data_IF_069930549831
#
_entry.id   IF_069930549831
#
_cell.length_a   1.000
_cell.length_b   1.000
_cell.length_c   1.000
_cell.angle_alpha   90.00
_cell.angle_beta   90.00
_cell.angle_gamma   90.00
#
_symmetry.space_group_name_H-M   'P 1'
#
loop_
_entity.id
_entity.type
_entity.pdbx_description
1 polymer ?
#
# COMPACT_ATOMS: atom_id res chain seq x y z
N UNK A 1 -0.16 17.17 -6.72
CA UNK A 1 -0.17 16.01 -5.41
C UNK A 1 0.68 14.86 -5.15
N UNK A 2 1.61 15.10 -4.21
CA UNK A 2 2.76 14.22 -3.76
C UNK A 2 2.27 13.13 -2.33
N UNK A 3 2.88 12.27 -2.69
CA UNK A 3 2.87 10.82 -2.08
C UNK A 3 3.66 9.67 -1.71
N UNK A 4 3.93 8.76 -0.90
CA UNK A 4 4.94 8.45 -0.79
C UNK A 4 6.01 7.52 -2.26
N UNK A 5 6.98 8.43 -2.42
CA UNK A 5 8.23 7.71 -2.99
C UNK A 5 8.92 6.24 -2.93
N UNK A 6 9.21 6.14 -3.84
CA UNK A 6 9.65 4.61 -3.83
C UNK A 6 10.92 4.35 -2.63
N UNK A 7 11.62 5.47 -2.47
CA UNK A 7 12.96 5.80 -1.60
C UNK A 7 12.66 5.34 -0.27
N UNK A 8 11.20 5.75 0.34
CA UNK A 8 10.91 5.32 1.96
C UNK A 8 11.04 3.85 1.94
N UNK A 9 10.53 3.57 1.01
CA UNK A 9 10.55 1.67 1.55
C UNK A 9 12.12 1.01 1.02
N UNK A 10 12.54 1.75 -0.16
CA UNK A 10 13.80 1.07 0.14
C UNK A 10 15.30 1.64 1.36
N UNK A 11 14.73 2.71 2.06
CA UNK A 11 15.39 3.07 2.83
C UNK A 11 15.24 2.06 4.25
N UNK A 12 13.46 1.79 4.23
CA UNK A 12 13.50 0.74 5.35
C UNK A 12 13.76 -0.82 5.61
N UNK A 13 14.36 -0.83 4.16
CA UNK A 13 15.15 -2.61 3.84
C UNK A 13 16.56 -2.04 4.74
N UNK A 14 17.40 -0.94 5.02
CA UNK A 14 18.17 -1.61 5.43
C UNK A 14 18.07 -0.54 6.81
N UNK A 15 17.19 -0.21 7.22
CA UNK A 15 17.02 0.61 8.43
C UNK A 15 16.06 -0.63 9.48
N UNK A 16 14.92 -1.51 9.03
CA UNK A 16 14.78 -3.03 9.19
C UNK A 16 15.75 -3.57 10.08
N UNK A 17 15.41 -4.41 10.85
CA UNK A 17 15.96 -5.64 11.91
C UNK A 17 16.02 -7.09 10.20
N UNK A 18 14.18 -7.04 10.00
CA UNK A 18 13.99 -7.60 9.59
C UNK A 18 13.92 -7.04 8.15
N UNK A 19 14.25 -7.78 6.75
CA UNK A 19 13.79 -7.40 5.38
C UNK A 19 12.30 -8.13 5.55
N UNK A 20 11.69 -8.48 5.89
CA UNK A 20 10.53 -9.43 5.34
C UNK A 20 9.16 -8.33 5.95
N UNK A 21 9.82 -7.72 7.53
CA UNK A 21 8.77 -6.69 8.00
C UNK A 21 9.02 -5.21 7.81
N UNK A 22 10.19 -5.27 7.06
CA UNK A 22 10.82 -3.31 6.69
C UNK A 22 9.25 -2.67 5.60
N UNK A 23 8.56 -3.69 5.24
CA UNK A 23 7.26 -3.11 4.49
C UNK A 23 6.39 -2.76 5.20
N UNK A 24 5.89 -3.42 6.26
CA UNK A 24 5.03 -3.16 7.25
C UNK A 24 5.52 -2.02 8.35
N UNK A 25 6.22 -2.07 8.58
CA UNK A 25 7.08 -1.03 9.36
C UNK A 25 7.24 0.27 8.72
N UNK A 26 7.36 0.77 7.32
CA UNK A 26 7.41 1.99 6.66
C UNK A 26 5.56 2.12 6.71
N UNK A 27 4.50 1.19 6.33
CA UNK A 27 3.31 1.64 6.45
C UNK A 27 3.29 2.50 7.39
N UNK A 28 3.17 1.72 8.92
CA UNK A 28 3.08 2.13 10.07
C UNK A 28 3.44 3.19 10.50
N UNK A 29 4.81 3.95 9.97
CA UNK A 29 5.59 4.53 10.34
C UNK A 29 5.02 5.86 9.49
N UNK A 30 4.73 5.78 8.40
CA UNK A 30 3.97 6.97 7.19
C UNK A 30 3.07 7.10 8.31
N UNK A 31 1.25 5.94 8.74
CA UNK A 31 0.41 6.20 9.54
C UNK A 31 0.94 7.34 10.31
N UNK A 32 1.86 6.79 11.69
CA UNK A 32 2.07 7.92 12.61
C UNK A 32 2.77 9.06 12.28
N UNK A 33 3.24 9.34 11.17
CA UNK A 33 3.62 10.51 10.65
C UNK A 33 2.34 11.31 10.18
N UNK A 34 1.55 10.49 9.39
CA UNK A 34 0.46 11.84 8.69
C UNK A 34 -0.98 10.61 9.16
N UNK A 35 -1.26 10.87 10.31
CA UNK A 35 -2.44 9.98 10.41
C UNK A 35 -3.84 9.94 9.60
N UNK A 36 -3.71 11.23 9.49
CA UNK A 36 -5.26 11.72 8.46
C UNK A 36 -5.33 12.57 7.24
N UNK A 37 -3.97 12.12 6.61
CA UNK A 37 -3.35 12.77 5.02
C UNK A 37 -2.43 11.74 4.51
N UNK A 38 -2.52 12.28 3.05
CA UNK A 38 -1.50 11.32 2.38
C UNK A 38 -1.67 9.91 2.34
N UNK A 39 -3.08 9.51 3.04
CA UNK A 39 -3.29 7.92 2.90
C UNK A 39 -3.00 7.07 1.37
N UNK A 40 -2.80 7.07 0.16
CA UNK A 40 -2.47 6.82 -0.19
C UNK A 40 -1.39 5.88 -0.48
N UNK A 41 -1.43 4.22 -0.39
CA UNK A 41 -0.43 3.54 -0.37
C UNK A 41 0.53 3.34 -1.87
N UNK A 42 1.72 3.30 -2.02
CA UNK A 42 2.56 2.55 -2.84
C UNK A 42 2.79 1.45 -2.87
N UNK A 43 2.41 0.76 -3.74
CA UNK A 43 2.14 -1.00 -3.83
C UNK A 43 3.29 -1.96 -4.28
N UNK A 44 3.96 -0.87 -5.16
CA UNK A 44 4.86 -1.75 -5.70
C UNK A 44 6.46 -1.95 -5.47
N UNK A 45 6.90 -1.42 -4.26
CA UNK A 45 8.34 -1.27 -4.11
C UNK A 45 8.60 -2.92 -3.92
N UNK A 46 8.02 -3.93 -3.89
CA UNK A 46 8.39 -5.53 -3.93
C UNK A 46 7.65 -5.95 -4.77
N UNK A 47 6.50 -6.31 -4.78
CA UNK A 47 5.05 -6.63 -5.98
C UNK A 47 3.62 -6.66 -5.28
N UNK A 48 2.85 -6.49 -6.44
CA UNK A 48 1.73 -6.36 -5.78
C UNK A 48 0.94 -7.20 -4.68
N UNK A 49 1.67 -8.60 -4.99
CA UNK A 49 1.27 -9.88 -4.35
C UNK A 49 1.65 -9.91 -2.68
N UNK A 50 3.30 -9.28 -3.06
CA UNK A 50 3.84 -9.33 -1.63
C UNK A 50 3.52 -8.06 -0.51
N UNK A 51 2.81 -7.09 -0.83
CA UNK A 51 2.09 -5.69 -0.37
C UNK A 51 0.65 -6.12 0.10
N UNK A 52 -0.15 -7.13 -0.75
CA UNK A 52 -1.38 -7.37 -0.21
C UNK A 52 -1.32 -8.59 1.16
N UNK A 53 -0.17 -9.44 1.07
CA UNK A 53 -0.24 -10.04 2.21
C UNK A 53 0.56 -9.09 3.96
N UNK A 54 1.32 -8.07 3.56
CA UNK A 54 0.99 -7.49 4.38
C UNK A 54 -0.35 -6.05 4.90
N UNK A 55 -1.02 -5.94 4.08
CA UNK A 55 -1.70 -4.96 3.68
C UNK A 55 -3.24 -5.52 4.49
N UNK A 56 -2.64 -6.09 6.26
CA UNK A 56 -4.14 -6.36 6.51
C UNK A 56 -5.20 -5.35 6.98
N UNK A 57 -6.39 -5.96 7.57
CA UNK A 57 -7.68 -5.13 7.65
C UNK A 57 -7.33 -3.49 8.26
N UNK A 58 -6.21 -4.06 9.33
CA UNK A 58 -5.93 -2.59 10.10
C UNK A 58 -5.44 -1.37 9.20
N UNK A 59 -4.35 -1.95 8.11
CA UNK A 59 -3.96 -0.68 7.48
C UNK A 59 -4.87 -0.64 5.84
N UNK A 60 -5.77 -1.30 5.71
CA UNK A 60 -6.79 -1.69 4.61
C UNK A 60 -7.97 -0.66 4.90
N UNK A 61 -8.17 -0.28 6.21
CA UNK A 61 -9.46 0.83 7.09
C UNK A 61 -8.41 1.91 7.18
N UNK A 62 -7.35 2.14 7.52
CA UNK A 62 -6.63 3.52 7.33
C UNK A 62 -6.37 4.22 6.50
N UNK A 63 -5.80 3.44 5.45
CA UNK A 63 -5.47 4.05 4.33
C UNK A 63 -6.66 4.29 3.36
N UNK A 64 -6.50 5.49 2.53
CA UNK A 64 -7.98 5.87 1.64
C UNK A 64 -7.74 4.94 0.30
N UNK A 65 -6.80 4.49 0.26
CA UNK A 65 -6.25 4.19 -1.05
C UNK A 65 -5.10 3.57 -1.61
N UNK A 66 -4.72 2.63 -2.72
CA UNK A 66 -3.93 2.29 -3.15
C UNK A 66 -3.60 3.22 -4.92
N UNK A 67 -1.72 2.66 -5.01
CA UNK A 67 -1.57 3.38 -6.13
C UNK A 67 -0.97 2.49 -7.13
N UNK A 68 -1.35 2.47 -8.61
CA UNK A 68 -0.81 1.23 -9.67
C UNK A 68 0.22 2.51 -10.03
N UNK A 69 1.76 1.42 -10.27
CA UNK A 69 2.67 2.32 -10.94
C UNK A 69 3.61 1.55 -12.14
N UNK A 70 3.32 0.12 -11.53
CA UNK A 70 4.22 -0.66 -12.76
C UNK A 70 2.93 -2.10 -12.52
N UNK A 71 3.20 -3.03 -13.94
CA UNK A 71 2.50 -3.88 -14.14
C UNK A 71 0.82 -3.65 -15.23
N UNK A 72 0.52 -4.74 -15.67
CA UNK A 72 -0.68 -4.26 -15.76
C UNK A 72 -1.91 -3.66 -15.03
N UNK A 73 -2.23 -2.58 -15.22
CA UNK A 73 -3.40 -1.91 -14.31
C UNK A 73 -4.44 -2.72 -14.29
N UNK A 74 -5.50 -4.04 -15.08
CA UNK A 74 -6.46 -4.55 -14.78
C UNK A 74 -5.98 -5.50 -13.96
N UNK A 75 -5.40 -6.49 -14.07
CA UNK A 75 -4.83 -7.34 -13.30
C UNK A 75 -4.30 -6.76 -11.98
N UNK A 76 -3.61 -5.42 -11.99
CA UNK A 76 -3.76 -5.01 -10.14
C UNK A 76 -5.00 -4.60 -9.73
N UNK A 77 -5.82 -3.93 -10.12
CA UNK A 77 -6.84 -3.50 -9.96
C UNK A 77 -7.87 -4.80 -9.20
N UNK A 78 -8.19 -6.00 -10.13
CA UNK A 78 -9.06 -7.05 -9.79
C UNK A 78 -7.97 -7.44 -8.73
N UNK A 79 -6.80 -7.40 -8.46
CA UNK A 79 -6.27 -7.93 -6.70
C UNK A 79 -6.25 -7.44 -6.02
N UNK A 80 -6.38 -5.88 -6.11
CA UNK A 80 -6.61 -4.75 -5.11
C UNK A 80 -8.05 -4.87 -4.58
N UNK A 81 -9.57 -4.98 -5.59
CA UNK A 81 -10.50 -4.77 -5.34
C UNK A 81 -11.01 -6.70 -4.49
N UNK A 82 -10.33 -7.53 -4.90
CA UNK A 82 -10.31 -9.09 -4.52
C UNK A 82 -10.15 -9.14 -2.71
N UNK A 83 -8.99 -8.55 -2.99
CA UNK A 83 -8.33 -8.20 -1.30
C UNK A 83 -9.26 -6.83 -0.39
N UNK A 84 -9.56 -6.31 -0.85
CA UNK A 84 -10.85 -5.70 -0.01
C UNK A 84 -12.04 -6.17 0.20
N UNK A 85 -12.54 -7.01 -1.07
CA UNK A 85 -13.79 -7.78 -0.48
C UNK A 85 -13.64 -9.15 0.47
N UNK A 86 -12.14 -9.21 0.33
CA UNK A 86 -12.04 -10.84 1.18
C UNK A 86 -11.62 -10.36 3.16
N UNK A 87 -11.33 -8.83 2.72
CA UNK A 87 -10.97 -8.53 4.15
C UNK A 87 -12.44 -7.58 4.77
N UNK A 88 -13.39 -7.76 4.26
CA UNK A 88 -15.20 -7.04 4.28
C UNK A 88 -15.26 -6.19 4.29
N UNK A 89 -14.37 -4.94 3.53
CA UNK A 89 -13.89 -3.60 2.97
C UNK A 89 -14.63 -3.21 1.51
N UNK A 90 -15.72 -2.08 1.40
CA UNK A 90 -16.43 -1.81 0.67
C UNK A 90 -15.23 -1.34 -0.18
N UNK A 91 -14.83 -1.93 -1.75
CA UNK A 91 -14.20 -1.58 -2.66
C UNK A 91 -14.43 0.22 -3.08
N UNK A 92 -15.78 0.27 -2.92
CA UNK A 92 -16.15 1.70 -3.53
C UNK A 92 -16.03 2.81 -2.42
N UNK A 93 -15.44 2.17 -1.29
CA UNK A 93 -15.21 2.90 0.20
C UNK A 93 -13.65 3.54 -0.26
N UNK A 94 -12.89 3.02 -1.40
CA UNK A 94 -11.63 3.49 -1.67
C UNK A 94 -10.91 3.80 -2.85
N UNK A 95 -9.79 4.48 -2.93
CA UNK A 95 -9.47 5.10 -3.99
C UNK A 95 -8.47 4.13 -5.03
N UNK A 96 -8.58 4.15 -6.07
CA UNK A 96 -7.28 3.21 -7.02
C UNK A 96 -6.77 4.41 -7.50
N UNK A 97 -5.26 4.83 -7.67
CA UNK A 97 -4.65 5.62 -8.55
C UNK A 97 -4.12 4.60 -9.39
N UNK A 98 -4.06 5.18 -10.87
CA UNK A 98 -3.14 4.80 -12.04
C UNK A 98 -2.43 6.28 -12.39
N UNK A 99 -0.99 5.61 -12.02
CA UNK A 99 0.18 6.51 -13.13
C UNK A 99 0.73 5.73 -14.33
N UNK A 100 0.72 6.54 -15.45
CA UNK A 100 1.38 5.92 -16.61
C UNK A 100 2.21 6.79 -16.68
#
# INVERSE_FOLDING_TARGET
>A
MGTQAHEWFQAHQQISPELATSQRVALAAWLNEYPDQLGIALTDCITMDAFLRDFGVEFATRYQGLRHDSGDPVEWGEKAIAHYEKLGIDPLSKTLVFFR
#
